data_IF_581610481234
#
_entry.id   IF_581610481234
#
_cell.length_a   1.000
_cell.length_b   1.000
_cell.length_c   1.000
_cell.angle_alpha   90.00
_cell.angle_beta   90.00
_cell.angle_gamma   90.00
#
_symmetry.space_group_name_H-M   'P 1'
#
loop_
_entity.id
_entity.type
_entity.pdbx_description
1 polymer ?
#
# COMPACT_ATOMS: atom_id res chain seq x y z
N UNK A 1 -8.52 24.03 9.02
CA UNK A 1 -7.58 24.16 10.01
C UNK A 1 -6.58 24.69 9.41
N UNK A 2 -5.29 24.98 9.70
CA UNK A 2 -4.59 25.79 8.64
C UNK A 2 -3.21 24.95 9.49
N UNK A 3 -2.07 24.32 8.73
CA UNK A 3 -1.32 23.21 9.58
C UNK A 3 -0.62 24.67 10.00
N UNK A 4 0.25 24.09 11.00
CA UNK A 4 1.28 24.97 12.17
C UNK A 4 2.47 24.68 11.64
N UNK A 5 2.85 23.83 10.37
CA UNK A 5 4.05 23.01 10.38
C UNK A 5 4.34 23.91 8.78
N UNK A 6 3.09 24.88 8.45
CA UNK A 6 3.15 25.26 7.04
C UNK A 6 2.07 25.17 5.93
N UNK A 7 2.35 24.93 4.79
CA UNK A 7 1.25 24.48 3.68
C UNK A 7 2.02 22.88 3.33
N UNK A 8 0.92 21.86 3.53
CA UNK A 8 0.90 20.73 2.82
C UNK A 8 2.24 20.33 1.66
N UNK A 9 3.45 19.56 1.85
CA UNK A 9 4.38 19.65 0.63
C UNK A 9 3.54 18.43 -0.59
N UNK A 10 3.08 18.77 -1.12
CA UNK A 10 2.31 17.89 -1.88
C UNK A 10 2.64 17.88 -3.05
N UNK A 11 2.85 17.35 -4.06
CA UNK A 11 3.25 17.40 -5.70
C UNK A 11 2.10 16.50 -6.28
N UNK A 12 1.65 17.18 -7.50
CA UNK A 12 1.28 15.33 -8.36
C UNK A 12 1.55 15.69 -9.54
N UNK A 13 1.58 14.31 -10.17
CA UNK A 13 1.75 13.97 -11.60
C UNK A 13 0.56 14.95 -12.32
N UNK A 14 0.86 15.13 -13.78
CA UNK A 14 -0.20 16.31 -14.56
C UNK A 14 -1.12 14.95 -14.93
N UNK A 15 -0.63 13.72 -15.39
CA UNK A 15 -1.30 12.25 -15.22
C UNK A 15 -1.30 11.22 -14.22
N UNK A 16 -2.38 11.37 -13.75
CA UNK A 16 -2.89 10.87 -12.60
C UNK A 16 -3.39 8.94 -12.89
N UNK A 17 -3.27 8.83 -14.28
CA UNK A 17 -3.12 7.29 -14.02
C UNK A 17 -1.78 6.98 -14.61
N UNK A 18 -0.88 7.11 -14.16
CA UNK A 18 0.25 6.84 -13.70
C UNK A 18 0.50 5.98 -12.82
N UNK A 19 0.68 5.03 -12.59
CA UNK A 19 1.19 3.97 -11.10
C UNK A 19 1.34 4.45 -9.86
N UNK A 20 2.17 5.71 -10.06
CA UNK A 20 2.41 6.47 -9.00
C UNK A 20 2.13 8.39 -9.80
N UNK A 21 0.72 8.62 -8.77
CA UNK A 21 -0.04 9.69 -9.56
C UNK A 21 0.54 11.15 -8.30
N UNK A 22 1.45 10.70 -7.63
CA UNK A 22 2.05 11.66 -6.54
C UNK A 22 3.02 11.63 -5.62
N UNK A 23 3.71 12.43 -4.82
CA UNK A 23 4.49 12.73 -4.02
C UNK A 23 4.25 13.59 -2.70
N UNK A 24 4.24 13.19 -1.51
CA UNK A 24 4.06 13.80 -0.60
C UNK A 24 5.24 13.73 0.65
N UNK A 25 5.32 15.14 0.97
CA UNK A 25 6.76 14.66 1.65
C UNK A 25 6.30 15.60 3.32
N UNK A 26 6.25 14.94 4.04
CA UNK A 26 5.87 15.54 5.66
C UNK A 26 6.85 16.09 6.10
N UNK A 27 6.26 16.62 7.44
CA UNK A 27 7.05 17.53 7.88
C UNK A 27 7.89 16.52 9.16
N UNK A 28 7.20 15.66 9.30
CA UNK A 28 7.48 14.91 11.06
C UNK A 28 6.99 13.35 10.66
N UNK A 29 7.82 13.40 11.45
CA UNK A 29 7.50 11.46 11.61
C UNK A 29 5.93 11.27 12.15
N UNK A 30 5.13 11.71 12.66
CA UNK A 30 4.08 12.19 13.13
C UNK A 30 2.99 11.93 12.30
N UNK A 31 3.15 10.88 10.92
CA UNK A 31 2.25 11.29 9.96
C UNK A 31 0.56 11.59 10.15
N UNK A 32 -0.02 10.84 11.36
CA UNK A 32 -1.40 11.57 11.78
C UNK A 32 -1.89 12.64 12.20
N UNK A 33 -0.76 12.91 12.45
CA UNK A 33 -1.02 15.07 12.70
C UNK A 33 -1.06 15.48 11.46
N UNK A 34 -0.34 14.92 10.04
CA UNK A 34 -0.29 15.61 8.76
C UNK A 34 -1.48 15.90 8.02
N UNK A 35 -1.44 14.32 8.23
CA UNK A 35 -2.87 13.54 7.46
C UNK A 35 -3.92 14.13 6.90
N UNK A 36 -4.74 14.95 7.91
CA UNK A 36 -5.56 15.82 8.01
C UNK A 36 -5.45 17.06 7.00
N UNK A 37 -4.23 17.38 7.22
CA UNK A 37 -3.81 18.58 6.31
C UNK A 37 -3.09 18.22 4.68
N UNK A 38 -2.62 16.77 5.00
CA UNK A 38 -2.78 16.61 3.62
C UNK A 38 -4.33 16.37 2.80
N UNK A 39 -5.11 15.73 3.65
CA UNK A 39 -6.14 15.46 2.89
C UNK A 39 -6.73 16.97 2.61
N UNK A 40 -6.90 17.44 3.22
CA UNK A 40 -7.38 19.30 2.92
C UNK A 40 -6.63 19.63 1.66
N UNK A 41 -5.37 19.52 1.29
CA UNK A 41 -4.81 20.24 0.36
C UNK A 41 -5.01 19.34 -0.72
N UNK A 42 -5.47 17.92 -0.90
CA UNK A 42 -5.21 17.31 -2.25
C UNK A 42 -6.68 17.05 -2.54
N UNK A 43 -7.67 17.47 -1.67
CA UNK A 43 -9.28 17.39 -1.78
C UNK A 43 -9.94 17.95 -3.28
N UNK A 44 -8.80 19.72 -3.12
CA UNK A 44 -9.64 20.42 -4.29
C UNK A 44 -9.58 19.84 -5.94
N UNK A 45 -7.89 18.94 -5.73
CA UNK A 45 -7.56 18.41 -7.03
C UNK A 45 -8.25 17.02 -7.16
N UNK A 46 -8.21 16.43 -6.39
CA UNK A 46 -8.68 14.92 -6.35
C UNK A 46 -10.31 14.60 -6.37
N UNK A 47 -10.77 15.06 -5.71
CA UNK A 47 -11.78 15.38 -5.51
C UNK A 47 -12.10 15.03 -3.74
N UNK A 48 -13.47 14.61 -3.59
CA UNK A 48 -13.60 14.45 -2.10
C UNK A 48 -13.39 12.66 -1.71
N UNK A 49 -12.45 12.61 -1.15
CA UNK A 49 -11.50 11.36 -0.39
C UNK A 49 -12.63 10.69 0.51
N UNK A 50 -12.89 9.26 0.01
CA UNK A 50 -13.52 8.32 0.88
C UNK A 50 -12.38 7.45 1.36
N UNK A 51 -11.76 7.31 0.99
CA UNK A 51 -10.24 6.42 1.60
C UNK A 51 -8.73 6.74 1.94
N UNK A 52 -8.42 6.41 3.23
CA UNK A 52 -6.63 6.83 2.89
C UNK A 52 -5.84 5.31 3.74
N UNK A 53 -5.44 4.84 2.71
CA UNK A 53 -4.73 3.38 3.17
C UNK A 53 -3.44 3.69 2.85
N UNK A 54 -2.68 3.33 4.15
CA UNK A 54 -0.97 3.13 4.19
C UNK A 54 -0.60 2.20 4.82
N UNK A 55 0.84 1.24 4.75
CA UNK A 55 1.33 0.63 6.25
C UNK A 55 1.75 1.53 7.05
N UNK A 56 1.00 1.89 7.89
CA UNK A 56 1.66 2.84 9.31
C UNK A 56 2.81 1.94 9.81
N UNK A 57 2.73 0.86 10.51
CA UNK A 57 3.46 0.39 10.95
C UNK A 57 5.18 0.21 10.08
N UNK A 58 5.16 -0.18 8.91
CA UNK A 58 6.06 -0.08 8.03
C UNK A 58 6.63 1.35 8.04
N UNK A 59 5.86 2.51 8.03
CA UNK A 59 6.29 3.83 8.43
C UNK A 59 7.41 4.34 9.50
N UNK A 60 6.58 3.97 10.89
CA UNK A 60 7.41 4.62 11.85
C UNK A 60 8.63 4.14 12.21
N UNK A 61 8.60 2.88 11.70
CA UNK A 61 10.71 2.34 11.85
C UNK A 61 11.44 2.81 10.49
N UNK A 62 10.75 3.50 9.56
CA UNK A 62 11.01 3.74 8.21
C UNK A 62 12.64 5.00 8.56
N UNK A 63 13.98 4.68 8.25
CA UNK A 63 14.86 5.55 8.62
C UNK A 63 14.83 6.10 6.79
N UNK A 64 15.66 6.94 6.42
CA UNK A 64 15.93 7.82 5.38
C UNK A 64 15.87 6.90 3.85
N UNK A 65 15.44 6.96 2.53
CA UNK A 65 15.17 6.42 1.41
C UNK A 65 16.24 5.53 0.97
N UNK A 66 17.66 6.54 1.45
CA UNK A 66 18.73 6.11 0.94
C UNK A 66 19.97 5.71 2.20
N UNK A 67 19.29 5.35 3.28
CA UNK A 67 19.57 4.04 4.93
C UNK A 67 19.64 2.92 4.28
N UNK A 68 20.72 2.26 5.40
CA UNK A 68 20.92 0.41 5.41
C UNK A 68 19.38 0.54 6.03
N UNK A 69 19.08 -0.65 5.64
CA UNK A 69 17.94 -1.12 5.60
C UNK A 69 16.40 -0.35 5.47
N UNK A 70 16.31 0.88 4.91
CA UNK A 70 15.23 0.91 3.72
C UNK A 70 14.99 -0.48 3.28
N UNK A 71 13.72 -0.32 3.09
CA UNK A 71 13.06 -1.53 2.33
C UNK A 71 12.74 -1.05 0.70
N UNK A 72 12.69 -2.26 -0.20
CA UNK A 72 13.17 -2.37 -1.16
C UNK A 72 12.42 -0.98 -2.03
N UNK A 73 11.09 -0.60 -1.63
CA UNK A 73 10.31 0.43 -1.93
C UNK A 73 9.71 0.97 -1.48
N UNK A 74 9.72 2.40 -1.33
CA UNK A 74 9.08 3.54 -1.11
C UNK A 74 7.89 3.55 -0.21
N UNK A 75 7.35 3.99 1.02
CA UNK A 75 6.34 3.71 1.60
C UNK A 75 5.22 4.43 0.49
N UNK A 76 4.14 3.97 0.46
CA UNK A 76 2.98 4.35 -0.56
C UNK A 76 1.93 4.59 0.16
N UNK A 77 0.87 5.86 0.15
CA UNK A 77 -0.09 6.07 0.76
C UNK A 77 -0.94 6.57 -0.75
N UNK A 78 -2.09 4.83 -0.19
CA UNK A 78 -3.03 5.43 -1.22
C UNK A 78 -4.55 6.27 -0.90
N UNK A 79 -4.87 6.76 -1.96
CA UNK A 79 -5.84 8.05 -2.15
C UNK A 79 -6.82 7.50 -2.89
N UNK A 80 -8.40 7.03 -2.34
CA UNK A 80 -9.46 6.89 -3.05
C UNK A 80 -10.23 7.59 -2.94
N UNK A 81 -10.72 8.42 -3.85
CA UNK A 81 -11.69 9.22 -3.97
C UNK A 81 -12.71 8.42 -4.84
N UNK A 82 -14.45 9.21 -4.75
CA UNK A 82 -15.49 9.16 -5.36
C UNK A 82 -15.56 8.81 -7.19
N UNK A 83 -14.47 9.49 -7.33
CA UNK A 83 -13.81 9.22 -9.02
C UNK A 83 -12.78 8.78 -9.74
N UNK A 84 -11.58 8.04 -8.76
CA UNK A 84 -10.59 7.75 -9.14
C UNK A 84 -9.66 7.23 -7.56
N UNK A 85 -8.86 5.69 -7.85
CA UNK A 85 -7.59 6.22 -6.84
C UNK A 85 -6.39 6.51 -7.39
N UNK A 86 -5.63 7.44 -6.24
CA UNK A 86 -4.21 7.67 -6.33
C UNK A 86 -3.17 6.86 -5.38
N UNK A 87 -1.89 6.88 -6.12
CA UNK A 87 -1.13 6.58 -4.97
C UNK A 87 0.09 7.53 -5.28
N UNK A 88 0.35 7.74 -3.68
CA UNK A 88 1.41 8.94 -3.49
C UNK A 88 2.83 8.25 -2.69
N UNK A 89 4.07 8.22 -3.12
CA UNK A 89 4.97 8.20 -2.59
C UNK A 89 4.95 9.25 -1.55
N UNK A 90 5.31 8.36 -0.04
CA UNK A 90 5.81 9.40 1.35
C UNK A 90 6.72 9.26 1.30
N UNK A 91 7.71 10.47 1.25
CA UNK A 91 9.12 10.74 1.65
C UNK A 91 9.15 10.73 3.22
N UNK A 92 9.84 9.58 3.87
CA UNK A 92 10.17 10.08 4.94
C UNK A 92 10.76 11.63 5.14
N UNK A 93 11.07 11.83 6.55
CA UNK A 93 11.26 13.65 6.65
C UNK A 93 13.12 13.46 6.79
N UNK A 94 13.23 12.34 7.26
CA UNK A 94 14.66 11.98 7.09
C UNK A 94 15.89 11.86 5.83
N UNK A 95 14.70 11.87 4.61
CA UNK A 95 15.37 11.58 3.59
C UNK A 95 16.01 12.79 3.60
N UNK A 96 17.31 12.95 2.13
CA UNK A 96 18.12 13.99 2.16
C UNK A 96 17.74 14.77 1.42
N UNK A 97 17.70 16.18 1.69
CA UNK A 97 16.57 16.86 0.82
C UNK A 97 17.40 16.98 -1.00
N UNK A 98 17.87 16.48 -1.24
CA UNK A 98 18.86 16.52 -2.76
C UNK A 98 18.02 15.12 -3.55
N UNK A 99 17.99 14.12 -2.54
CA UNK A 99 16.91 13.16 -2.79
C UNK A 99 15.60 12.97 -2.82
N UNK A 100 15.03 13.82 -1.95
CA UNK A 100 13.79 14.15 -1.69
C UNK A 100 13.35 15.02 -2.92
N UNK A 101 14.26 15.78 -3.48
CA UNK A 101 13.65 17.19 -4.33
C UNK A 101 13.53 16.39 -5.94
N UNK A 102 14.71 15.39 -6.16
CA UNK A 102 15.04 14.48 -7.30
C UNK A 102 13.52 13.89 -7.42
N UNK A 103 13.43 13.01 -6.28
CA UNK A 103 12.51 12.14 -5.86
C UNK A 103 11.10 12.68 -6.78
N UNK A 104 10.42 13.82 -5.59
CA UNK A 104 9.10 14.60 -6.70
C UNK A 104 9.58 15.15 -7.24
N UNK A 105 10.24 15.56 -7.72
CA UNK A 105 10.30 16.37 -9.57
C UNK A 105 10.10 14.97 -10.16
N UNK A 106 11.06 13.57 -10.11
CA UNK A 106 10.40 12.33 -11.17
C UNK A 106 8.51 12.21 -10.98
N UNK A 107 8.63 11.83 -9.56
CA UNK A 107 6.79 11.54 -9.94
C UNK A 107 5.90 12.25 -9.66
N UNK A 108 6.55 13.74 -9.96
CA UNK A 108 5.67 14.84 -10.44
C UNK A 108 5.42 15.45 -11.88
N UNK A 109 6.05 14.06 -12.58
CA UNK A 109 6.40 14.90 -14.13
C UNK A 109 7.10 15.66 -13.95
N UNK A 110 7.79 16.34 -13.30
CA UNK A 110 8.37 17.50 -13.64
C UNK A 110 10.05 17.36 -14.14
N UNK A 111 10.67 18.58 -14.95
CA UNK A 111 11.98 17.78 -15.49
C UNK A 111 13.23 17.77 -14.98
N UNK A 112 14.10 17.22 -14.80
CA UNK A 112 15.32 16.91 -13.98
C UNK A 112 16.50 17.84 -14.60
N UNK A 113 17.10 18.89 -14.57
CA UNK A 113 17.71 19.92 -14.59
C UNK A 113 19.07 19.10 -15.16
N UNK A 114 19.18 19.38 -16.65
CA UNK A 114 20.45 18.74 -17.54
C UNK A 114 21.29 18.43 -16.93
N UNK A 115 21.72 19.33 -16.13
CA UNK A 115 23.31 19.29 -15.13
C UNK A 115 23.70 17.48 -14.25
N UNK A 116 21.89 17.07 -14.03
CA UNK A 116 22.29 16.54 -13.06
C UNK A 116 21.44 15.17 -13.62
N UNK A 117 20.87 15.28 -14.72
CA UNK A 117 20.66 14.10 -15.13
C UNK A 117 21.29 12.78 -15.48
N UNK A 118 22.34 12.68 -15.23
CA UNK A 118 23.35 11.70 -15.01
C UNK A 118 23.87 11.50 -13.80
N UNK A 119 23.52 11.86 -12.82
CA UNK A 119 24.14 11.52 -11.39
C UNK A 119 23.44 10.21 -10.84
N UNK A 120 24.23 9.69 -10.22
CA UNK A 120 24.05 8.61 -9.44
C UNK A 120 22.49 8.50 -8.44
N UNK A 121 22.54 9.76 -8.10
CA UNK A 121 21.16 10.45 -7.46
C UNK A 121 20.34 10.43 -7.91
N UNK A 122 20.12 10.92 -8.74
CA UNK A 122 18.97 10.61 -10.20
C UNK A 122 18.88 9.35 -10.33
N UNK A 123 19.43 8.41 -11.00
CA UNK A 123 19.20 7.27 -11.49
C UNK A 123 19.06 6.75 -9.79
N UNK A 124 19.11 6.93 -8.67
CA UNK A 124 18.45 6.38 -7.72
C UNK A 124 17.17 6.60 -7.27
N UNK A 125 16.80 7.77 -7.55
CA UNK A 125 15.48 8.29 -7.77
C UNK A 125 14.61 7.39 -8.61
N UNK A 126 15.05 7.44 -9.68
CA UNK A 126 14.42 6.82 -10.79
C UNK A 126 14.14 5.50 -10.59
N UNK A 127 14.97 4.39 -9.72
CA UNK A 127 15.15 3.77 -9.32
C UNK A 127 13.63 2.82 -8.37
N UNK A 128 13.59 4.12 -7.06
CA UNK A 128 12.54 4.51 -6.26
C UNK A 128 11.68 4.54 -6.61
N UNK A 129 11.35 5.57 -7.71
CA UNK A 129 10.09 5.15 -8.51
C UNK A 129 9.86 4.57 -9.42
N UNK A 130 10.86 3.38 -9.78
CA UNK A 130 10.23 2.49 -10.29
C UNK A 130 9.37 1.41 -9.50
N UNK A 131 10.39 1.15 -8.43
CA UNK A 131 9.84 0.41 -7.62
C UNK A 131 8.81 0.80 -6.82
N UNK A 132 8.43 1.78 -6.40
CA UNK A 132 6.75 1.93 -6.29
C UNK A 132 5.56 1.79 -6.79
N UNK A 133 6.20 2.50 -8.51
CA UNK A 133 5.15 1.68 -9.94
C UNK A 133 5.02 0.56 -9.70
N UNK A 134 5.76 -0.09 -9.43
CA UNK A 134 5.14 -1.91 -9.68
C UNK A 134 4.44 -1.83 -8.24
N UNK A 135 5.16 -1.48 -7.02
CA UNK A 135 4.13 -1.77 -5.96
C UNK A 135 2.88 -1.38 -6.07
N UNK A 136 2.79 -0.09 -6.70
CA UNK A 136 1.25 0.26 -6.86
C UNK A 136 0.30 -0.53 -7.54
N UNK A 137 1.29 -0.98 -8.85
CA UNK A 137 0.27 -1.89 -9.94
C UNK A 137 0.43 -3.38 -9.11
N UNK A 138 0.78 -3.58 -8.30
CA UNK A 138 0.38 -4.77 -7.53
C UNK A 138 -0.47 -5.16 -6.25
N UNK A 139 -0.95 -3.78 -5.99
CA UNK A 139 -1.95 -3.53 -4.77
C UNK A 139 -3.11 -3.19 -5.27
N UNK A 140 -3.24 -2.63 -7.19
CA UNK A 140 -4.13 -2.62 -7.84
C UNK A 140 -4.75 -3.89 -8.01
N UNK A 141 -3.81 -4.70 -9.08
CA UNK A 141 -4.18 -6.18 -9.57
C UNK A 141 -4.79 -7.06 -8.25
N UNK A 142 -4.35 -6.98 -6.89
CA UNK A 142 -4.83 -8.07 -5.73
C UNK A 142 -6.35 -7.76 -5.51
N UNK A 143 -6.48 -6.68 -5.84
CA UNK A 143 -7.96 -6.13 -5.31
C UNK A 143 -9.22 -6.27 -6.08
N UNK A 144 -8.66 -7.01 -7.58
CA UNK A 144 -9.22 -7.08 -9.09
C UNK A 144 -10.23 -8.54 -8.97
N UNK A 145 -9.98 -9.34 -7.64
CA UNK A 145 -10.41 -10.93 -7.63
C UNK A 145 -11.42 -10.70 -7.25
N UNK A 146 -13.12 -10.91 -7.85
CA UNK A 146 -13.98 -11.14 -6.54
C UNK A 146 -13.71 -12.55 -5.59
N UNK A 147 -14.03 -12.25 -4.63
CA UNK A 147 -14.45 -13.71 -3.93
C UNK A 147 -15.45 -14.71 -5.05
N UNK A 148 -14.85 -15.63 -5.01
CA UNK A 148 -15.25 -16.84 -5.50
C UNK A 148 -16.75 -17.38 -4.56
N UNK A 149 -17.58 -16.96 -4.57
CA UNK A 149 -19.18 -16.89 -4.26
C UNK A 149 -19.27 -18.66 -4.31
N UNK A 150 -18.64 -19.59 -3.78
CA UNK A 150 -18.71 -20.74 -3.60
C UNK A 150 -20.53 -21.27 -3.47
N UNK A 151 -21.02 -21.91 -4.29
CA UNK A 151 -22.46 -21.98 -3.85
C UNK A 151 -22.24 -23.29 -3.48
N UNK A 152 -23.46 -23.10 -2.33
CA UNK A 152 -24.23 -23.71 -1.04
C UNK A 152 -25.23 -24.48 -2.26
N UNK A 153 -24.99 -25.65 -3.09
CA UNK A 153 -25.86 -26.20 -3.36
C UNK A 153 -26.03 -27.23 -2.65
N UNK A 154 -26.68 -27.71 -1.34
CA UNK A 154 -27.23 -28.89 -1.11
C UNK A 154 -27.35 -30.41 -1.94
N UNK A 155 -27.06 -31.19 -1.65
CA UNK A 155 -27.63 -32.27 -1.89
C UNK A 155 -27.69 -33.27 -0.58
N UNK A 156 -28.84 -33.52 -0.05
CA UNK A 156 -29.60 -34.51 1.09
C UNK A 156 -29.71 -35.35 0.05
N UNK A 157 -29.43 -36.82 0.10
CA UNK A 157 -29.39 -38.20 -0.31
C UNK A 157 -29.28 -38.95 1.00
N UNK A 158 -29.76 -39.57 1.33
CA UNK A 158 -29.71 -40.74 2.66
C UNK A 158 -29.52 -42.19 2.06
N UNK A 159 -28.40 -42.20 2.79
CA UNK A 159 -28.07 -43.62 2.57
C UNK A 159 -28.34 -44.76 3.49
N UNK A 160 -28.82 -45.34 3.97
CA UNK A 160 -29.27 -46.33 4.78
C UNK A 160 -28.60 -47.60 4.75
N UNK A 161 -27.30 -47.46 5.54
CA UNK A 161 -26.34 -48.57 5.83
C UNK A 161 -26.64 -49.27 6.65
N UNK A 162 -27.26 -50.44 6.72
CA UNK A 162 -28.10 -51.60 7.43
C UNK A 162 -26.74 -52.42 7.60
N UNK A 163 -26.53 -52.44 9.47
CA UNK A 163 -24.95 -52.95 9.84
C UNK A 163 -26.02 -54.55 9.96
N UNK A 164 -25.21 -55.72 9.86
CA UNK A 164 -25.35 -56.82 10.61
C UNK A 164 -24.48 -57.17 11.59
N UNK A 165 -25.48 -57.86 12.46
CA UNK A 165 -25.03 -58.59 13.93
C UNK A 165 -24.33 -59.43 14.03
N UNK A 166 -23.36 -59.80 14.41
CA UNK A 166 -22.72 -60.89 14.83
C UNK A 166 -23.46 -61.39 16.00
N UNK A 167 -23.60 -62.62 15.94
CA UNK A 167 -23.88 -63.88 16.96
C UNK A 167 -22.70 -64.06 18.24
N UNK A 168 -23.80 -64.12 19.28
CA UNK A 168 -23.35 -64.31 20.65
C UNK A 168 -22.66 -65.72 21.12
N UNK A 169 -21.64 -65.83 21.51
CA UNK A 169 -20.81 -67.01 22.17
C UNK A 169 -19.78 -66.16 23.44
N UNK A 170 -20.64 -66.49 24.62
CA UNK A 170 -20.51 -67.28 25.56
C UNK A 170 -18.97 -67.20 26.26
N UNK A 171 -18.74 -66.59 27.71
CA UNK A 171 -17.88 -67.06 28.61
C UNK A 171 -17.13 -68.70 28.42
N UNK A 172 -16.25 -68.04 29.56
CA UNK A 172 -15.77 -68.81 30.63
C UNK A 172 -15.17 -67.71 31.58
N UNK A 173 -15.76 -67.93 33.01
CA UNK A 173 -14.36 -67.87 34.02
C UNK A 173 -13.72 -68.85 34.33
N UNK A 174 -12.48 -68.58 34.57
CA UNK A 174 -10.85 -69.27 35.48
C UNK A 174 -10.32 -68.15 36.30
N UNK A 175 -10.49 -68.83 37.55
CA UNK A 175 -9.36 -67.89 38.50
C UNK A 175 -8.42 -67.77 38.59
N UNK A 176 -7.83 -66.37 39.05
CA UNK A 176 -6.85 -66.14 39.37
C UNK A 176 -6.63 -65.52 41.07
#
# INVERSE_FOLDING_TARGET
MTSLLGPPRVHLHPDLTQPVGGVWFPYTSTLSDELASFSQAVTPMLGSIVALQMDWRAFRSRPGLDSEGSPPSPPLLRVTTNRMTVEFIVIPPRTPSTLAEALARLASGKPIPPERRHSLLVRYAEQLLERASTAAEHRGTLRSTPPSRSKKLGDSAAHHQQVPAPPGTQHPSVLG
#
